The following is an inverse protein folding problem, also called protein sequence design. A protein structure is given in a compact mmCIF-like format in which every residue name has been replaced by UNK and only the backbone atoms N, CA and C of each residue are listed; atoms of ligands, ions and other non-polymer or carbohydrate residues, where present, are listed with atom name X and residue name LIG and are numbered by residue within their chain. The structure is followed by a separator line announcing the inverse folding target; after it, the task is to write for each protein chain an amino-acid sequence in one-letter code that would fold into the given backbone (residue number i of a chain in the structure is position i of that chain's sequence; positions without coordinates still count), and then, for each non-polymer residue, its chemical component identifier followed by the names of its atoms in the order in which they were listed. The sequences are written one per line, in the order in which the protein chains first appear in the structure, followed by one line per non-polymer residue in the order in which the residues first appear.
data_IF_501104215906
#
_entry.id   IF_501104215906
#
_cell.length_a   1.000
_cell.length_b   1.000
_cell.length_c   1.000
_cell.angle_alpha   90.00
_cell.angle_beta   90.00
_cell.angle_gamma   90.00
#
_symmetry.space_group_name_H-M   'P 1'
#
loop_
_entity.id
_entity.type
_entity.pdbx_description
1 polymer ?
#
# COMPACT_ATOMS: atom_id res chain seq x y z
N UNK A 1 -19.80 -7.18 -8.08
CA UNK A 1 -20.63 -5.81 -7.82
C UNK A 1 -19.27 -5.20 -8.52
N UNK A 2 -20.06 -4.59 -9.69
CA UNK A 2 -19.83 -3.44 -11.19
C UNK A 2 -19.98 -1.90 -10.40
N UNK A 3 -19.09 -1.43 -9.26
CA UNK A 3 -19.36 -0.18 -9.04
C UNK A 3 -18.91 1.08 -10.25
N UNK A 4 -20.18 1.60 -10.68
CA UNK A 4 -19.29 2.88 -11.40
C UNK A 4 -18.45 3.84 -11.21
N UNK A 5 -19.66 4.09 -9.79
CA UNK A 5 -19.46 5.34 -8.63
C UNK A 5 -19.66 5.04 -7.41
N UNK A 6 -18.14 4.80 -6.39
CA UNK A 6 -19.12 4.53 -5.03
C UNK A 6 -17.97 5.78 -4.43
N UNK A 7 -18.93 6.88 -3.62
CA UNK A 7 -18.12 7.79 -2.68
C UNK A 7 -18.55 7.42 -1.29
N UNK A 8 -17.09 7.53 -0.48
CA UNK A 8 -17.70 7.52 0.77
C UNK A 8 -16.48 7.71 1.36
N UNK A 9 -16.40 8.39 2.74
CA UNK A 9 -15.43 8.47 4.06
C UNK A 9 -14.30 7.59 5.02
N UNK A 10 -13.58 7.10 5.30
CA UNK A 10 -13.02 5.92 5.98
C UNK A 10 -13.75 5.98 7.28
N UNK A 11 -14.54 7.02 7.87
CA UNK A 11 -15.41 6.95 9.12
C UNK A 11 -16.39 6.35 8.55
N UNK A 12 -16.74 6.26 7.41
CA UNK A 12 -18.18 5.71 6.82
C UNK A 12 -17.98 4.23 6.74
N UNK A 13 -16.34 3.64 5.93
CA UNK A 13 -16.09 2.32 5.84
C UNK A 13 -15.88 1.79 7.13
N UNK A 14 -15.26 2.60 8.05
CA UNK A 14 -14.96 1.91 9.64
C UNK A 14 -16.28 1.55 10.40
N UNK A 15 -17.05 2.39 10.33
CA UNK A 15 -18.62 1.98 10.81
C UNK A 15 -19.81 0.96 10.22
N UNK A 16 -19.42 0.48 8.88
CA UNK A 16 -19.98 -0.59 8.30
C UNK A 16 -19.75 -1.73 8.98
N UNK A 17 -21.05 -2.52 9.44
CA UNK A 17 -21.08 -3.38 10.00
C UNK A 17 -21.30 -4.63 9.11
N UNK A 18 -20.60 -5.45 9.47
CA UNK A 18 -20.26 -6.87 8.15
C UNK A 18 -21.08 -7.89 9.61
N UNK A 19 -21.92 -8.62 9.25
CA UNK A 19 -22.51 -9.89 9.77
C UNK A 19 -22.03 -10.69 9.28
N UNK A 20 -20.79 -11.57 10.03
CA UNK A 20 -20.59 -12.67 9.83
C UNK A 20 -20.76 -14.26 10.47
N UNK A 21 -21.72 -15.32 10.10
CA UNK A 21 -22.01 -16.24 11.18
C UNK A 21 -22.65 -15.71 12.60
N UNK A 22 -23.28 -14.71 12.20
CA UNK A 22 -24.38 -13.70 13.59
C UNK A 22 -22.95 -12.69 14.08
N UNK A 23 -22.25 -12.39 14.10
CA UNK A 23 -21.24 -11.73 14.53
C UNK A 23 -20.69 -10.61 14.29
N UNK A 24 -21.16 -9.27 14.45
CA UNK A 24 -20.40 -8.39 13.81
C UNK A 24 -19.10 -8.01 13.79
N UNK A 25 -18.70 -7.71 12.58
CA UNK A 25 -17.25 -7.97 12.04
C UNK A 25 -16.72 -6.49 12.04
N UNK A 26 -16.51 -5.47 12.51
CA UNK A 26 -15.62 -4.47 12.55
C UNK A 26 -14.54 -4.31 11.63
N UNK A 27 -13.61 -3.71 10.40
CA UNK A 27 -13.06 -3.06 9.95
C UNK A 27 -12.34 -2.19 10.65
N UNK A 28 -11.00 -2.71 10.79
CA UNK A 28 -10.12 -2.08 11.52
C UNK A 28 -9.04 -1.43 10.89
N UNK A 29 -9.45 0.09 10.38
CA UNK A 29 -8.81 0.71 9.36
C UNK A 29 -7.26 1.56 10.09
N UNK A 30 -6.47 1.18 9.51
CA UNK A 30 -4.84 2.31 10.08
C UNK A 30 -5.58 3.52 10.51
N UNK A 31 -4.80 4.49 11.58
CA UNK A 31 -5.09 5.53 11.61
C UNK A 31 -4.55 6.30 10.52
N UNK A 32 -3.22 6.53 9.77
CA UNK A 32 -3.24 6.96 8.32
C UNK A 32 -4.28 7.37 7.33
N UNK A 33 -5.32 6.68 7.08
CA UNK A 33 -6.18 6.45 6.33
C UNK A 33 -7.21 7.63 6.95
N UNK A 34 -7.91 7.57 8.20
CA UNK A 34 -8.45 8.51 8.49
C UNK A 34 -8.33 10.32 8.05
N UNK A 35 -7.27 10.41 7.55
CA UNK A 35 -7.27 11.90 7.05
C UNK A 35 -7.08 11.88 5.55
N UNK A 36 -7.66 10.54 4.64
CA UNK A 36 -7.98 10.08 3.17
C UNK A 36 -8.81 11.00 2.66
N UNK A 37 -9.54 12.07 3.60
CA UNK A 37 -11.47 12.58 2.82
C UNK A 37 -11.84 11.93 2.02
N UNK A 38 -12.34 12.27 1.32
CA UNK A 38 -13.45 11.58 0.35
C UNK A 38 -13.25 10.59 -0.65
N UNK A 39 -13.53 9.56 -0.46
CA UNK A 39 -12.53 8.05 -0.99
C UNK A 39 -13.94 8.03 -2.41
N UNK A 40 -13.54 7.75 -3.43
CA UNK A 40 -13.75 7.83 -4.64
C UNK A 40 -13.62 6.64 -5.39
N UNK A 41 -14.27 5.73 -5.60
CA UNK A 41 -13.54 4.01 -6.03
C UNK A 41 -14.38 3.77 -7.35
N UNK A 42 -14.00 3.64 -8.17
CA UNK A 42 -14.82 3.08 -9.73
C UNK A 42 -14.07 1.69 -10.22
N UNK A 43 -14.50 0.63 -9.90
CA UNK A 43 -13.87 -0.64 -10.37
C UNK A 43 -15.09 -1.87 -9.86
N UNK A 44 -14.76 -2.96 -10.03
CA UNK A 44 -15.70 -4.54 -10.02
C UNK A 44 -14.72 -5.00 -8.39
N UNK A 45 -15.50 -5.17 -7.70
CA UNK A 45 -14.99 -5.95 -6.45
C UNK A 45 -16.06 -7.49 -6.48
N UNK A 46 -15.49 -8.50 -6.07
CA UNK A 46 -15.57 -9.53 -6.24
C UNK A 46 -15.33 -10.39 -4.87
N UNK A 47 -16.28 -11.22 -4.26
CA UNK A 47 -16.32 -11.74 -2.81
C UNK A 47 -16.84 -10.92 -1.98
N UNK A 48 -16.47 -11.38 -0.77
CA UNK A 48 -17.02 -10.95 0.66
C UNK A 48 -15.85 -9.98 1.35
N UNK A 49 -16.50 -9.27 1.92
CA UNK A 49 -15.75 -7.58 3.11
C UNK A 49 -14.73 -8.71 3.22
N UNK A 50 -14.57 -10.00 3.60
CA UNK A 50 -13.12 -11.01 4.30
C UNK A 50 -12.36 -11.74 3.37
N UNK A 51 -13.10 -11.67 2.13
CA UNK A 51 -12.01 -12.40 1.17
C UNK A 51 -12.34 -11.51 0.10
N UNK A 52 -11.96 -10.75 -1.02
CA UNK A 52 -12.12 -10.28 -1.98
C UNK A 52 -11.12 -10.03 -3.02
N UNK A 53 -11.59 -10.31 -4.19
CA UNK A 53 -10.64 -9.35 -5.44
C UNK A 53 -11.04 -8.27 -5.73
N UNK A 54 -10.03 -7.12 -5.93
CA UNK A 54 -10.61 -5.75 -6.08
C UNK A 54 -9.85 -5.43 -7.74
N UNK A 55 -10.51 -4.45 -8.44
CA UNK A 55 -9.96 -4.42 -9.47
C UNK A 55 -10.79 -2.74 -9.95
N UNK A 56 -9.94 -1.88 -9.71
CA UNK A 56 -10.32 -0.60 -10.15
C UNK A 56 -9.55 0.42 -9.42
N UNK A 57 -9.97 1.46 -9.50
CA UNK A 57 -9.31 2.63 -9.28
C UNK A 57 -9.96 3.65 -7.64
N UNK A 58 -8.96 3.70 -6.93
CA UNK A 58 -9.37 4.30 -5.81
C UNK A 58 -9.04 5.92 -5.70
N UNK A 59 -9.80 6.91 -6.03
CA UNK A 59 -9.16 8.50 -5.13
C UNK A 59 -9.26 9.07 -4.36
N UNK A 60 -7.85 9.50 -3.41
CA UNK A 60 -8.24 10.55 -2.14
C UNK A 60 -7.62 11.82 -2.29
N UNK A 61 -7.23 12.44 -0.93
CA UNK A 61 -6.67 13.68 -0.93
C UNK A 61 -5.30 12.71 -0.97
N UNK A 62 -5.03 11.30 -0.35
CA UNK A 62 -3.50 11.00 -0.71
C UNK A 62 -3.51 10.65 -1.65
N UNK A 63 -3.85 10.80 -3.32
CA UNK A 63 -3.66 10.36 -4.92
C UNK A 63 -4.66 9.32 -4.41
N UNK A 64 -3.64 9.04 -6.18
CA UNK A 64 -4.89 8.06 -6.56
C UNK A 64 -4.44 6.48 -6.74
N UNK A 65 -4.92 5.65 -6.39
CA UNK A 65 -4.12 3.99 -6.77
C UNK A 65 -5.23 2.89 -7.69
N UNK A 66 -4.63 2.24 -8.39
CA UNK A 66 -5.17 1.43 -8.98
C UNK A 66 -4.86 -0.12 -8.79
N UNK A 67 -6.21 -0.71 -8.99
CA UNK A 67 -5.71 -1.97 -7.76
C UNK A 67 -5.85 -3.26 -9.07
N UNK A 68 -5.60 -4.46 -9.09
CA UNK A 68 -6.22 -5.81 -9.07
C UNK A 68 -5.30 -6.70 -8.01
N UNK A 69 -5.91 -6.54 -7.40
CA UNK A 69 -5.02 -6.98 -5.97
C UNK A 69 -6.23 -8.17 -5.14
N UNK A 70 -5.91 -9.45 -4.58
CA UNK A 70 -6.46 -10.18 -3.88
C UNK A 70 -6.35 -10.08 -2.67
N UNK A 71 -6.79 -10.12 -1.49
CA UNK A 71 -7.06 -10.05 -0.08
C UNK A 71 -7.90 -11.36 0.24
N UNK A 72 -7.28 -12.00 1.23
CA UNK A 72 -7.56 -13.05 1.73
C UNK A 72 -7.37 -13.39 3.09
N UNK A 73 -8.36 -13.06 4.15
CA UNK A 73 -8.16 -13.34 5.36
C UNK A 73 -7.12 -14.60 5.92
N UNK A 74 -6.65 -15.04 6.90
CA UNK A 74 -5.71 -16.15 6.96
C UNK A 74 -6.04 -16.30 9.12
N UNK A 75 -5.65 -17.43 9.64
CA UNK A 75 -6.31 -17.04 10.99
C UNK A 75 -5.44 -16.22 11.49
N UNK A 76 -5.80 -15.89 12.74
CA UNK A 76 -4.90 -14.53 13.62
C UNK A 76 -5.05 -13.46 13.30
N UNK A 77 -5.79 -12.65 12.48
CA UNK A 77 -6.22 -11.23 12.03
C UNK A 77 -5.12 -11.23 10.92
N UNK A 78 -4.05 -12.37 10.38
CA UNK A 78 -3.50 -11.68 9.01
C UNK A 78 -4.66 -11.97 8.11
N UNK A 79 -4.39 -10.77 7.13
CA UNK A 79 -4.39 -11.01 5.48
C UNK A 79 -3.38 -10.98 4.50
N UNK A 80 -3.55 -12.40 3.95
CA UNK A 80 -2.82 -11.63 2.74
C UNK A 80 -3.29 -11.28 1.39
N UNK A 81 -2.30 -10.61 0.87
CA UNK A 81 -2.66 -9.66 -0.03
C UNK A 81 -1.24 -9.99 -1.35
N UNK A 82 -2.37 -9.92 -2.83
CA UNK A 82 -1.76 -10.24 -3.94
C UNK A 82 -1.93 -9.84 -5.39
N UNK A 83 -1.50 -9.05 -5.76
CA UNK A 83 -1.45 -8.88 -7.18
C UNK A 83 -0.83 -7.42 -7.57
N UNK A 84 -1.46 -6.58 -8.20
CA UNK A 84 -0.68 -5.69 -9.17
C UNK A 84 -1.42 -4.03 -8.67
N UNK A 85 -0.39 -3.42 -8.36
CA UNK A 85 -0.70 -2.01 -7.62
C UNK A 85 0.29 -0.72 -8.50
N UNK A 86 -0.60 0.33 -8.78
CA UNK A 86 -0.31 1.23 -9.39
C UNK A 86 -1.16 2.22 -8.68
N UNK A 87 0.31 3.68 -8.37
CA UNK A 87 -0.52 4.52 -7.14
C UNK A 87 0.41 5.86 -8.22
N UNK A 88 -0.20 7.04 -8.30
CA UNK A 88 -0.03 8.49 -8.77
C UNK A 88 0.31 9.51 -7.53
N UNK A 89 0.65 10.17 -7.41
CA UNK A 89 1.27 11.18 -6.21
C UNK A 89 0.54 10.50 -5.28
N UNK A 90 0.90 9.18 -5.16
CA UNK A 90 0.28 8.83 -3.44
C UNK A 90 1.14 9.06 -2.79
N UNK A 91 0.28 10.18 -1.38
CA UNK A 91 1.30 10.19 -0.42
C UNK A 91 2.06 9.17 0.50
N UNK A 92 2.85 8.84 0.64
CA UNK A 92 3.55 7.99 0.90
C UNK A 92 3.74 8.28 2.34
N UNK A 93 4.44 9.50 2.37
CA UNK A 93 4.32 9.92 4.17
C UNK A 93 3.00 10.37 4.85
N UNK A 94 2.17 10.60 4.45
CA UNK A 94 1.10 10.61 5.77
C UNK A 94 0.74 8.89 5.53
N UNK A 95 1.10 8.27 4.86
CA UNK A 95 0.59 6.47 5.29
C UNK A 95 1.63 6.27 5.78
N UNK A 96 2.78 7.02 6.10
CA UNK A 96 4.10 6.18 7.00
C UNK A 96 4.25 6.78 7.78
N UNK A 97 3.56 7.94 7.91
CA UNK A 97 3.64 8.72 9.73
C UNK A 97 4.98 9.15 9.58
N UNK A 98 5.61 9.95 8.27
CA UNK A 98 7.00 10.63 8.31
C UNK A 98 6.94 11.48 7.77
N UNK A 99 8.11 12.51 7.80
CA UNK A 99 8.82 13.79 6.70
C UNK A 99 9.45 13.64 6.03
N UNK A 100 10.75 12.17 5.94
CA UNK A 100 11.22 12.09 4.97
C UNK A 100 10.63 11.48 4.04
N UNK A 101 9.58 11.36 3.65
CA UNK A 101 9.37 10.90 2.04
C UNK A 101 7.88 11.50 2.41
N UNK A 102 7.86 11.96 0.45
CA UNK A 102 6.44 12.91 0.11
C UNK A 102 5.82 11.63 -0.52
N UNK A 103 5.63 12.20 -1.83
CA UNK A 103 4.40 11.44 -2.68
C UNK A 103 5.45 10.21 -3.53
N UNK A 104 4.54 9.35 -4.09
CA UNK A 104 5.37 7.70 -4.69
C UNK A 104 4.42 8.04 -5.83
N UNK A 105 5.33 7.89 -7.17
CA UNK A 105 4.05 7.08 -8.33
C UNK A 105 5.31 5.81 -8.44
N UNK A 106 3.93 4.57 -8.49
CA UNK A 106 4.64 3.16 -8.28
C UNK A 106 3.87 2.44 -9.41
N UNK A 107 4.19 1.04 -10.28
CA UNK A 107 3.57 0.36 -10.75
C UNK A 107 4.52 -0.60 -10.49
N UNK A 108 4.03 -1.78 -9.83
CA UNK A 108 4.33 -2.71 -9.66
C UNK A 108 3.66 -4.20 -9.35
N UNK A 109 3.84 -5.39 -8.80
CA UNK A 109 3.13 -6.29 -7.92
C UNK A 109 3.72 -6.37 -6.43
N UNK A 110 3.15 -7.05 -6.03
CA UNK A 110 2.54 -7.01 -4.18
C UNK A 110 2.32 -8.41 -3.89
N UNK A 111 3.33 -9.18 -3.21
CA UNK A 111 2.65 -10.34 -2.58
C UNK A 111 3.12 -10.97 -1.30
N UNK A 112 2.56 -10.75 -0.23
CA UNK A 112 2.29 -10.38 1.17
C UNK A 112 1.22 -10.64 1.99
N UNK A 113 1.72 -10.18 3.21
CA UNK A 113 0.48 -10.44 4.83
C UNK A 113 0.25 -9.33 5.15
N UNK A 114 -0.31 -8.66 5.40
CA UNK A 114 -0.62 -7.96 6.32
C UNK A 114 -1.51 -8.12 7.86
N UNK A 115 -0.55 -8.38 9.05
CA UNK A 115 -0.90 -7.94 10.30
C UNK A 115 -1.61 -7.10 10.79
N UNK A 116 -3.08 -7.08 11.47
CA UNK A 116 -3.85 -6.26 11.78
C UNK A 116 -3.44 -6.32 13.56
N UNK A 117 -2.78 -7.20 14.23
CA UNK A 117 -2.49 -6.91 15.73
C UNK A 117 -1.64 -6.13 16.34
N UNK A 118 -0.54 -6.54 15.38
CA UNK A 118 0.81 -5.00 15.44
C UNK A 118 1.56 -4.40 14.20
N UNK A 119 0.14 -4.05 13.46
CA UNK A 119 0.05 -3.35 12.12
C UNK A 119 1.65 -3.90 11.26
N UNK A 120 1.61 -4.57 10.70
CA UNK A 120 3.24 -5.44 10.45
C UNK A 120 2.47 -5.43 9.10
N UNK A 121 3.37 -5.21 8.05
CA UNK A 121 3.46 -5.69 6.24
C UNK A 121 4.81 -6.24 6.39
N UNK A 122 4.29 -7.74 5.56
CA UNK A 122 5.85 -7.90 5.12
C UNK A 122 5.61 -8.59 3.42
N UNK A 123 6.27 -8.74 2.52
CA UNK A 123 5.83 -9.19 1.59
C UNK A 123 7.16 -9.39 0.46
N UNK A 124 7.01 -9.54 -0.92
CA UNK A 124 7.21 -9.55 -2.04
C UNK A 124 6.96 -8.01 -2.99
N UNK A 125 7.77 -6.96 -2.77
CA UNK A 125 7.49 -5.77 -4.12
C UNK A 125 8.63 -5.91 -4.97
N UNK A 126 7.73 -5.88 -6.32
CA UNK A 126 8.64 -5.86 -7.28
C UNK A 126 7.56 -5.26 -8.46
N UNK A 127 9.01 -3.92 -8.79
CA UNK A 127 7.88 -3.06 -10.04
C UNK A 127 9.45 -2.17 -9.74
N UNK A 128 8.58 -0.44 -10.30
CA UNK A 128 9.03 0.40 -10.57
C UNK A 128 8.77 1.39 -10.29
N UNK A 129 9.21 2.48 -9.86
CA UNK A 129 8.80 4.33 -8.67
C UNK A 129 9.29 5.01 -9.87
N UNK A 130 8.29 5.51 -11.01
CA UNK A 130 8.82 6.23 -11.90
C UNK A 130 9.12 7.80 -10.89
N UNK A 131 8.90 8.19 -10.00
CA UNK A 131 8.64 9.56 -9.07
C UNK A 131 8.49 9.07 -7.42
N UNK A 132 9.77 9.25 -6.52
CA UNK A 132 9.46 9.29 -5.10
C UNK A 132 10.13 10.79 -4.04
N UNK A 133 9.10 11.52 -4.07
CA UNK A 133 9.41 12.48 -3.36
C UNK A 133 10.21 12.06 -1.81
N UNK A 134 11.80 12.59 -1.68
CA UNK A 134 12.36 12.71 -0.19
C UNK A 134 13.19 13.27 0.23
N UNK A 135 12.91 14.17 1.01
CA UNK A 135 14.04 15.12 1.86
C UNK A 135 13.97 16.64 0.70
N UNK A 136 13.35 16.77 0.62
CA UNK A 136 12.96 18.12 -0.79
C UNK A 136 13.68 17.48 -1.93
N UNK A 137 13.59 16.26 -2.43
CA UNK A 137 14.13 15.88 -3.71
C UNK A 137 13.09 15.20 -4.55
N UNK A 138 12.99 15.00 -5.54
CA UNK A 138 12.54 14.47 -6.63
C UNK A 138 13.57 13.30 -7.23
N UNK A 139 13.26 11.68 -6.70
CA UNK A 139 14.34 10.53 -6.98
C UNK A 139 13.32 10.35 -8.11
N UNK A 140 13.57 9.72 -9.46
CA UNK A 140 13.09 8.96 -10.76
C UNK A 140 13.79 8.06 -11.16
N UNK A 141 13.29 7.13 -11.80
CA UNK A 141 13.58 5.81 -12.57
C UNK A 141 14.34 4.56 -11.64
N UNK A 142 13.60 4.41 -10.80
CA UNK A 142 13.68 3.24 -9.46
C UNK A 142 13.32 2.33 -9.47
N UNK A 143 13.55 1.13 -9.97
CA UNK A 143 13.66 -0.28 -10.25
C UNK A 143 13.77 -0.98 -8.71
N UNK A 144 13.16 -2.07 -8.02
CA UNK A 144 12.87 -2.59 -6.78
C UNK A 144 12.69 -4.26 -7.22
N UNK A 145 12.98 -4.78 -6.65
CA UNK A 145 12.74 -6.50 -5.98
C UNK A 145 13.32 -6.75 -5.28
N UNK A 146 12.17 -7.35 -4.29
CA UNK A 146 13.19 -7.87 -3.12
C UNK A 146 11.95 -7.78 -2.03
N UNK A 147 12.05 -8.60 -1.19
CA UNK A 147 11.52 -8.83 0.30
C UNK A 147 11.61 -8.02 1.74
N UNK A 148 10.25 -7.44 2.08
CA UNK A 148 9.85 -6.59 3.45
C UNK A 148 9.68 -7.18 4.45
N UNK A 149 10.17 -6.78 5.38
CA UNK A 149 9.65 -7.63 7.14
C UNK A 149 10.50 -6.81 8.13
N UNK A 150 9.55 -6.79 9.00
CA UNK A 150 9.99 -6.28 10.36
C UNK A 150 11.23 -5.27 10.18
N UNK A 151 11.06 -3.74 8.76
CA UNK A 151 12.04 -2.65 8.70
C UNK A 151 12.91 -3.54 8.04
N UNK A 152 13.51 -4.51 7.59
CA UNK A 152 14.17 -4.71 6.96
C UNK A 152 14.05 -4.93 5.66
N UNK A 153 15.00 -5.10 4.71
CA UNK A 153 14.25 -5.45 3.18
C UNK A 153 15.58 -5.60 2.45
N UNK A 154 15.15 -7.20 1.98
CA UNK A 154 16.11 -7.87 1.23
C UNK A 154 16.23 -8.14 -0.61
N UNK A 155 16.72 -7.40 -1.35
CA UNK A 155 17.12 -7.70 -2.38
C UNK A 155 17.55 -7.00 -3.16
N UNK A 156 16.75 -5.78 -4.49
CA UNK A 156 17.50 -5.38 -5.58
C UNK A 156 17.06 -3.93 -5.60
N UNK A 157 17.76 -2.81 -5.40
CA UNK A 157 17.59 -1.18 -6.13
C UNK A 157 18.23 -1.21 -6.93
N UNK A 158 17.64 -0.70 -8.21
CA UNK A 158 18.39 0.24 -9.37
C UNK A 158 17.78 1.34 -9.25
N UNK A 159 18.50 2.81 -9.15
CA UNK A 159 18.04 3.79 -9.22
C UNK A 159 19.40 4.65 -10.62
N UNK A 160 18.25 4.71 -11.59
CA UNK A 160 19.32 5.85 -12.54
C UNK A 160 18.31 7.34 -13.05
N UNK A 161 18.95 8.39 -11.71
CA UNK A 161 18.38 8.98 -12.00
C UNK A 161 19.29 10.33 -12.31
N UNK A 162 18.60 11.67 -12.93
CA UNK A 162 19.94 12.95 -13.47
C UNK A 162 21.08 12.91 -12.42
N UNK A 163 20.82 13.13 -11.00
CA UNK A 163 21.91 13.63 -10.21
C UNK A 163 22.47 12.57 -9.23
N UNK A 164 21.67 11.11 -9.70
CA UNK A 164 22.42 9.43 -8.50
C UNK A 164 21.98 8.29 -9.48
N UNK A 165 22.93 7.71 -9.75
CA UNK A 165 23.18 6.57 -10.35
C UNK A 165 23.85 5.66 -9.15
N UNK A 166 22.53 4.68 -9.10
CA UNK A 166 22.95 3.55 -7.38
C UNK A 166 22.26 1.83 -8.23
N UNK A 167 22.80 1.56 -8.08
CA UNK A 167 23.08 0.16 -7.65
C UNK A 167 23.34 -0.63 -6.54
N UNK A 168 22.28 -1.29 -6.06
CA UNK A 168 22.36 -1.76 -4.58
C UNK A 168 21.78 -3.56 -4.42
N UNK A 169 22.43 -4.57 -4.28
CA UNK A 169 21.94 -5.52 -3.90
C UNK A 169 22.32 -6.27 -2.47
N UNK A 170 21.44 -6.54 -1.80
CA UNK A 170 21.90 -6.82 0.14
C UNK A 170 20.51 -6.97 0.39
N UNK A 171 20.98 -6.77 1.88
CA UNK A 171 19.88 -6.46 2.62
C UNK A 171 20.04 -5.11 3.43
N UNK A 172 18.96 -3.95 4.07
CA UNK A 172 18.96 -2.92 4.61
C UNK A 172 18.22 -2.73 5.83
N UNK A 173 19.16 -2.68 6.58
CA UNK A 173 18.31 -1.76 8.32
C UNK A 173 17.40 -0.79 7.91
N UNK A 174 15.91 -0.65 7.58
CA UNK A 174 15.28 0.28 7.74
C UNK A 174 14.95 0.44 9.00
N UNK A 175 15.40 0.39 9.72
CA UNK A 175 14.73 0.40 11.44
C UNK A 175 15.40 2.11 12.30
N UNK A 176 16.96 2.07 11.70
CA UNK A 176 17.56 3.29 11.98
C UNK A 176 17.52 4.21 11.10
N UNK A 177 17.29 5.61 11.97
CA UNK A 177 17.36 7.20 10.82
C UNK A 177 18.57 6.65 9.58
N UNK A 178 19.48 6.07 9.64
CA UNK A 178 20.76 5.78 8.83
C UNK A 178 20.66 4.21 8.62
N UNK A 179 20.42 4.28 7.41
CA UNK A 179 20.42 2.96 6.57
C UNK A 179 21.36 2.09 7.00
N UNK A 180 22.10 0.81 7.38
CA UNK A 180 23.55 -0.21 7.40
C UNK A 180 23.11 -0.91 6.51
#
# INVERSE_FOLDING_TARGET
LDLKRLETTINDVANFNIVRNGKKIQLQIPESFYNTGILSFNGNFSGFLSDFVTFGTLRSKMGIIKTDVSVIPKKDGIYSYRGKITTTDFNLGNLLKTNILGKITFNGNVDGDYNISDKSISGLFKGEIAKLEAKDYIYENIKLDGYYKEKMFDGMVNMNDSNLQFDFQGRLDLSKETPN
#
